data_IF_790481034870
#
_entry.id   IF_790481034870
#
_cell.length_a   1.000
_cell.length_b   1.000
_cell.length_c   1.000
_cell.angle_alpha   90.00
_cell.angle_beta   90.00
_cell.angle_gamma   90.00
#
_symmetry.space_group_name_H-M   'P 1'
#
loop_
_entity.id
_entity.type
_entity.pdbx_description
1 polymer ?
#
# COMPACT_ATOMS: atom_id res chain seq x y z
N UNK A 1 -9.73 3.01 29.07
CA UNK A 1 -8.46 2.75 30.02
C UNK A 1 -7.17 2.60 29.01
N UNK A 2 -6.52 3.30 28.81
CA UNK A 2 -5.27 2.13 28.08
C UNK A 2 -4.32 1.99 28.94
N UNK A 3 -3.66 0.98 28.98
CA UNK A 3 -2.81 0.77 29.83
C UNK A 3 -1.17 0.05 28.56
N UNK A 4 -0.24 0.80 29.20
CA UNK A 4 0.82 1.16 28.52
C UNK A 4 1.99 0.33 29.35
N UNK A 5 2.71 -0.56 29.04
CA UNK A 5 3.43 -1.74 29.63
C UNK A 5 4.78 -1.33 28.47
N UNK A 6 5.81 -0.88 28.99
CA UNK A 6 7.16 -0.95 28.75
C UNK A 6 7.99 -2.72 28.88
N UNK A 7 8.06 -2.82 27.69
CA UNK A 7 8.42 -4.37 27.57
C UNK A 7 9.82 -4.32 27.00
N UNK A 8 10.67 -3.45 26.51
CA UNK A 8 11.72 -3.17 26.02
C UNK A 8 12.43 -1.46 25.91
N UNK A 9 14.14 -2.02 25.77
CA UNK A 9 14.34 -0.90 25.85
C UNK A 9 15.51 -0.93 24.23
N UNK A 10 14.76 -0.28 23.18
CA UNK A 10 15.76 -1.32 22.01
C UNK A 10 17.35 -0.94 21.55
N UNK A 11 17.95 -1.59 21.45
CA UNK A 11 19.58 -1.65 21.14
C UNK A 11 19.32 -0.25 19.95
N UNK A 12 20.01 0.87 20.21
CA UNK A 12 20.61 1.12 18.99
C UNK A 12 19.65 2.08 17.29
N UNK A 13 18.35 2.25 17.69
CA UNK A 13 18.27 3.04 16.39
C UNK A 13 17.55 2.34 14.98
N UNK A 14 16.71 0.81 15.20
CA UNK A 14 15.50 0.15 14.61
C UNK A 14 14.23 0.57 14.91
N UNK A 15 13.72 1.59 14.05
CA UNK A 15 12.25 2.03 14.14
C UNK A 15 11.55 0.94 13.17
N UNK A 16 10.64 0.37 13.66
CA UNK A 16 9.93 -1.21 12.96
C UNK A 16 8.79 -0.22 12.54
N UNK A 17 8.09 -0.62 10.67
CA UNK A 17 7.45 -0.04 10.34
C UNK A 17 6.41 -1.14 9.85
N UNK A 18 5.35 -2.34 10.23
CA UNK A 18 4.64 -3.06 9.98
C UNK A 18 5.74 -4.33 9.27
N UNK A 19 5.25 -5.07 8.53
CA UNK A 19 5.73 -5.87 7.31
C UNK A 19 6.59 -4.87 6.15
N UNK A 20 7.06 -4.04 6.24
CA UNK A 20 7.82 -2.65 5.47
C UNK A 20 9.49 -3.42 6.61
N UNK A 21 9.48 -4.17 7.30
CA UNK A 21 10.91 -4.50 8.19
C UNK A 21 11.61 -5.24 7.40
N UNK A 22 11.34 -6.03 6.49
CA UNK A 22 11.90 -6.39 5.58
C UNK A 22 13.14 -5.27 4.75
N UNK A 23 12.54 -3.49 4.35
CA UNK A 23 13.62 -3.32 4.13
C UNK A 23 13.21 -2.17 5.52
N UNK A 24 15.11 -1.73 5.94
CA UNK A 24 15.27 -1.38 6.56
C UNK A 24 15.55 0.06 6.43
N UNK A 25 14.28 1.07 6.39
CA UNK A 25 13.86 2.41 6.22
C UNK A 25 14.79 3.55 6.60
N UNK A 26 15.08 3.36 8.40
CA UNK A 26 15.57 4.56 8.80
C UNK A 26 16.57 3.78 9.98
N UNK A 27 18.14 4.28 10.35
CA UNK A 27 18.44 4.23 11.60
C UNK A 27 18.40 6.08 12.29
N UNK A 28 17.51 5.60 13.08
CA UNK A 28 17.24 6.70 14.54
C UNK A 28 19.46 6.49 14.92
N UNK A 29 19.55 7.78 15.18
CA UNK A 29 20.81 7.76 16.11
C UNK A 29 20.81 7.89 17.75
N UNK A 30 19.24 7.47 17.71
CA UNK A 30 18.98 7.78 19.42
C UNK A 30 18.04 6.69 20.03
N UNK A 31 18.00 6.29 20.89
CA UNK A 31 17.73 5.01 21.47
C UNK A 31 15.80 4.79 21.17
N UNK A 32 15.50 3.71 20.95
CA UNK A 32 13.54 3.27 20.65
C UNK A 32 13.26 3.07 22.06
N UNK A 33 12.14 3.37 22.69
CA UNK A 33 11.59 3.00 23.61
C UNK A 33 10.27 2.59 23.24
N UNK A 34 10.20 1.30 23.47
CA UNK A 34 8.72 0.35 23.06
C UNK A 34 7.86 0.15 24.13
N UNK A 35 6.80 0.47 24.07
CA UNK A 35 5.71 -0.25 24.62
C UNK A 35 4.64 -0.75 23.83
N UNK A 36 4.09 -1.54 25.11
CA UNK A 36 2.53 -2.49 24.34
C UNK A 36 1.59 -1.49 24.78
N UNK A 37 0.67 -0.98 24.24
CA UNK A 37 -0.90 -0.47 24.17
C UNK A 37 -1.75 -1.46 24.22
N UNK A 38 -2.38 -2.08 24.89
CA UNK A 38 -3.23 -2.90 25.23
C UNK A 38 -5.07 -1.95 24.83
N UNK A 39 -5.90 -2.01 23.52
CA UNK A 39 -7.28 -2.22 23.83
C UNK A 39 -8.01 -2.70 24.08
N UNK A 40 -9.16 -2.70 24.07
CA UNK A 40 -10.46 -3.92 23.80
C UNK A 40 -10.10 -4.87 23.18
N UNK A 41 -9.90 -4.15 21.97
CA UNK A 41 -9.72 -5.65 20.53
C UNK A 41 -8.59 -5.94 20.05
N UNK A 42 -7.38 -5.21 20.51
CA UNK A 42 -6.30 -5.59 19.97
C UNK A 42 -5.24 -5.45 20.92
N UNK A 43 -3.79 -5.12 20.64
CA UNK A 43 -2.85 -4.86 21.53
C UNK A 43 -1.88 -4.42 19.98
N UNK A 44 -1.54 -3.34 20.54
CA UNK A 44 -0.61 -2.18 19.68
C UNK A 44 1.02 -2.20 20.45
N UNK A 45 1.79 -2.23 18.79
CA UNK A 45 3.19 -2.16 19.81
C UNK A 45 3.80 -0.29 19.77
N UNK A 46 3.78 0.33 20.41
CA UNK A 46 3.96 1.88 20.35
C UNK A 46 5.64 2.11 20.18
N UNK A 47 6.19 2.30 19.50
CA UNK A 47 8.13 2.99 19.76
C UNK A 47 8.19 3.83 19.20
N UNK A 48 8.87 4.87 20.19
CA UNK A 48 8.93 6.23 20.56
C UNK A 48 10.82 6.38 20.24
N UNK A 49 11.29 7.15 19.41
CA UNK A 49 12.58 7.74 19.31
C UNK A 49 12.15 8.98 20.09
N UNK A 50 13.28 9.15 21.51
CA UNK A 50 13.30 10.40 21.85
C UNK A 50 14.62 11.05 22.11
N UNK A 51 14.93 12.39 20.98
CA UNK A 51 16.27 13.02 20.77
C UNK A 51 17.16 13.13 22.46
N UNK A 52 18.01 13.41 22.52
CA UNK A 52 18.81 14.50 23.26
C UNK A 52 18.04 15.20 24.19
N UNK A 53 17.71 16.13 23.40
CA UNK A 53 16.57 17.23 24.48
C UNK A 53 15.20 16.64 24.95
N UNK A 54 15.19 15.41 25.14
CA UNK A 54 14.09 15.11 25.35
C UNK A 54 12.67 14.79 24.35
N UNK A 55 12.92 15.76 23.85
CA UNK A 55 11.66 15.74 22.22
C UNK A 55 11.37 14.01 21.72
N UNK A 56 10.55 13.86 21.62
CA UNK A 56 10.20 12.80 20.44
C UNK A 56 10.65 13.25 19.15
N UNK A 57 11.39 12.28 18.06
CA UNK A 57 12.20 12.80 16.93
C UNK A 57 11.48 12.20 15.80
N UNK A 58 10.70 10.65 16.48
CA UNK A 58 9.78 9.69 15.76
C UNK A 58 8.87 8.71 16.80
N UNK A 59 7.73 8.34 16.01
CA UNK A 59 6.95 8.00 16.63
C UNK A 59 6.50 6.70 15.71
N UNK A 60 5.97 5.27 16.38
CA UNK A 60 5.15 4.48 15.62
C UNK A 60 4.33 3.90 15.88
N UNK A 61 2.98 3.58 15.35
CA UNK A 61 2.49 2.17 15.89
C UNK A 61 2.00 1.18 15.27
N UNK A 62 2.41 -0.35 15.82
CA UNK A 62 2.88 -1.31 15.20
C UNK A 62 1.53 -2.11 15.73
N UNK A 63 1.63 -3.60 14.79
CA UNK A 63 0.69 -4.38 15.34
C UNK A 63 1.77 -5.06 16.95
N UNK A 64 0.98 -4.98 17.67
CA UNK A 64 1.75 -5.87 19.02
C UNK A 64 2.00 -7.70 18.77
N UNK A 65 2.97 -7.96 18.71
CA UNK A 65 3.62 -9.22 18.42
C UNK A 65 4.03 -10.20 19.68
N UNK A 66 3.63 -11.47 20.12
CA UNK A 66 3.63 -11.29 21.43
C UNK A 66 5.37 -12.36 21.17
N UNK A 67 6.29 -12.15 21.81
CA UNK A 67 7.49 -13.05 21.64
C UNK A 67 7.76 -14.10 22.18
N UNK A 68 6.74 -14.60 23.12
CA UNK A 68 6.56 -16.16 23.54
C UNK A 68 6.03 -16.92 22.30
N UNK A 69 5.33 -16.62 21.58
CA UNK A 69 5.18 -17.16 20.23
C UNK A 69 6.17 -17.60 19.31
N UNK A 70 7.11 -16.77 19.53
CA UNK A 70 8.61 -16.59 18.32
C UNK A 70 9.52 -17.50 18.67
N UNK A 71 9.28 -17.63 19.84
CA UNK A 71 10.56 -18.71 20.73
C UNK A 71 10.50 -20.25 20.13
N UNK A 72 9.44 -20.51 19.90
CA UNK A 72 8.88 -22.30 19.47
C UNK A 72 8.90 -22.39 17.95
N UNK A 73 9.72 -20.97 16.83
CA UNK A 73 9.50 -21.22 15.61
C UNK A 73 10.22 -21.89 14.96
N UNK A 74 10.30 -23.30 14.15
CA UNK A 74 11.11 -23.81 13.79
C UNK A 74 11.07 -23.17 12.39
N UNK A 75 12.90 -23.42 11.93
CA UNK A 75 12.77 -22.84 10.33
C UNK A 75 13.11 -23.98 9.40
N UNK A 76 12.14 -24.56 8.74
CA UNK A 76 11.83 -25.29 7.74
C UNK A 76 12.04 -25.15 6.22
N UNK A 77 12.44 -23.60 6.85
CA UNK A 77 12.56 -23.10 4.95
C UNK A 77 14.02 -23.29 3.99
N UNK A 78 13.62 -23.77 2.50
CA UNK A 78 14.51 -23.92 2.03
C UNK A 78 14.94 -23.26 1.08
N UNK A 79 16.44 -23.64 0.38
CA UNK A 79 17.25 -23.07 -0.55
C UNK A 79 16.67 -23.54 -2.04
N UNK A 80 15.66 -22.33 -2.45
CA UNK A 80 14.71 -23.09 -3.71
C UNK A 80 15.43 -22.44 -5.31
N UNK A 81 16.46 -21.67 -4.79
CA UNK A 81 16.64 -21.24 -6.42
C UNK A 81 18.28 -19.83 -5.71
N UNK A 82 18.95 -19.65 -6.92
CA UNK A 82 20.41 -19.27 -7.12
C UNK A 82 19.85 -17.36 -6.00
N UNK A 83 18.67 -16.98 -6.03
CA UNK A 83 18.68 -15.56 -5.91
C UNK A 83 18.22 -15.82 -4.67
N UNK A 84 17.51 -16.66 -3.68
CA UNK A 84 17.32 -16.57 -2.23
C UNK A 84 18.63 -17.47 -1.57
N UNK A 85 19.39 -17.03 -1.12
CA UNK A 85 20.87 -17.07 -0.64
C UNK A 85 20.28 -17.47 0.96
N UNK A 86 21.51 -18.15 1.49
CA UNK A 86 21.44 -18.54 2.99
C UNK A 86 20.69 -17.16 3.75
N UNK A 87 21.76 -16.04 3.72
CA UNK A 87 21.72 -15.00 4.22
C UNK A 87 20.34 -14.21 4.08
N UNK A 88 19.61 -14.10 3.15
CA UNK A 88 18.05 -13.84 2.64
C UNK A 88 17.25 -14.71 3.45
N UNK A 89 17.26 -16.24 3.25
CA UNK A 89 16.47 -17.31 3.93
C UNK A 89 16.31 -16.86 5.30
N UNK A 90 17.57 -16.85 5.79
CA UNK A 90 17.65 -16.25 7.47
C UNK A 90 17.07 -14.63 8.18
N UNK A 91 17.31 -13.92 6.56
CA UNK A 91 16.08 -12.85 7.02
C UNK A 91 14.84 -13.02 6.81
N UNK A 92 14.14 -13.74 5.78
CA UNK A 92 12.71 -13.55 5.84
C UNK A 92 12.57 -14.96 7.03
N UNK A 93 13.27 -15.92 7.49
CA UNK A 93 13.28 -16.76 8.52
C UNK A 93 12.89 -15.32 9.45
N UNK A 94 14.22 -14.54 10.17
CA UNK A 94 13.93 -14.30 11.44
C UNK A 94 12.67 -12.80 11.44
N UNK A 95 12.54 -12.36 10.51
CA UNK A 95 11.08 -11.71 9.75
C UNK A 95 9.71 -12.00 10.33
N UNK A 96 9.51 -13.42 9.52
CA UNK A 96 8.52 -14.12 9.70
C UNK A 96 7.91 -15.02 10.82
N UNK A 97 8.96 -15.08 11.60
CA UNK A 97 9.13 -16.04 13.23
C UNK A 97 8.00 -15.35 13.83
N UNK A 98 7.71 -14.31 14.10
CA UNK A 98 7.20 -13.25 14.82
C UNK A 98 5.26 -13.29 14.64
N UNK A 99 5.10 -13.98 13.04
CA UNK A 99 4.30 -13.42 12.54
C UNK A 99 2.71 -14.59 12.96
N UNK A 100 1.69 -14.81 13.09
CA UNK A 100 0.62 -15.58 13.60
C UNK A 100 0.91 -16.99 12.88
N UNK A 101 0.05 -17.92 13.06
CA UNK A 101 -0.14 -19.22 12.82
C UNK A 101 -1.13 -18.71 11.10
N UNK A 102 -1.23 -19.74 9.83
CA UNK A 102 -1.63 -19.41 9.01
C UNK A 102 -1.03 -18.30 8.13
N UNK A 103 -0.27 -17.79 8.33
CA UNK A 103 0.83 -16.66 7.62
C UNK A 103 1.27 -17.21 6.30
N UNK A 104 0.90 -16.36 5.45
CA UNK A 104 1.33 -16.62 3.49
C UNK A 104 2.31 -15.52 3.71
N UNK A 105 3.18 -15.80 3.26
CA UNK A 105 4.02 -14.62 2.26
C UNK A 105 4.34 -14.71 0.55
N UNK A 106 4.41 -14.14 0.04
CA UNK A 106 4.43 -14.51 -1.38
C UNK A 106 5.13 -13.53 -1.96
N UNK A 107 6.45 -13.59 -2.26
CA UNK A 107 7.43 -12.93 -2.97
C UNK A 107 7.97 -12.85 -4.79
N UNK A 108 7.39 -11.76 -5.39
CA UNK A 108 8.34 -11.74 -6.68
C UNK A 108 9.55 -11.32 -6.41
N UNK A 109 10.62 -11.36 -6.64
CA UNK A 109 11.91 -10.82 -6.70
C UNK A 109 12.53 -10.84 -8.36
N UNK A 110 12.64 -9.82 -8.75
CA UNK A 110 12.96 -9.39 -10.26
C UNK A 110 14.56 -8.72 -9.79
N UNK A 111 15.79 -9.41 -10.47
CA UNK A 111 17.01 -8.91 -10.49
C UNK A 111 17.95 -9.48 -12.46
N UNK A 112 17.72 -8.16 -12.64
CA UNK A 112 18.88 -7.85 -13.84
C UNK A 112 17.15 -8.32 -15.03
N UNK A 113 16.32 -7.98 -14.50
CA UNK A 113 14.88 -8.23 -15.47
C UNK A 113 15.11 -9.65 -15.34
N UNK A 114 15.40 -10.70 -14.57
CA UNK A 114 14.96 -12.18 -14.23
C UNK A 114 13.91 -12.25 -13.21
N UNK A 115 13.26 -13.02 -13.27
CA UNK A 115 12.18 -12.97 -12.41
C UNK A 115 12.26 -14.32 -11.14
N UNK A 116 12.11 -14.66 -10.26
CA UNK A 116 11.94 -15.37 -8.98
C UNK A 116 11.09 -15.21 -8.36
N UNK A 117 10.42 -16.54 -7.83
CA UNK A 117 9.21 -16.48 -6.58
C UNK A 117 9.80 -17.10 -5.60
N UNK A 118 9.19 -16.63 -4.10
CA UNK A 118 9.46 -17.59 -3.30
C UNK A 118 8.32 -17.57 -2.38
N UNK A 119 7.74 -18.46 -1.98
CA UNK A 119 6.86 -18.64 -1.21
C UNK A 119 6.97 -19.19 0.39
N UNK A 120 6.48 -18.87 1.51
CA UNK A 120 6.45 -19.11 2.75
C UNK A 120 4.71 -19.25 3.25
N UNK A 121 4.94 -20.21 4.24
CA UNK A 121 4.11 -20.53 5.12
C UNK A 121 4.29 -20.70 6.21
N UNK A 122 3.81 -20.10 7.08
CA UNK A 122 3.51 -20.67 8.69
C UNK A 122 2.59 -21.68 9.04
N UNK A 123 2.89 -22.85 9.67
CA UNK A 123 1.38 -23.88 10.08
C UNK A 123 1.89 -24.26 11.53
N UNK A 124 1.59 -24.80 12.34
CA UNK A 124 2.24 -24.96 13.99
C UNK A 124 3.50 -24.01 13.83
N UNK A 125 4.18 -24.30 14.46
CA UNK A 125 5.58 -24.10 14.79
C UNK A 125 6.97 -23.64 13.77
N UNK A 126 6.07 -24.34 12.88
CA UNK A 126 6.78 -24.35 11.29
C UNK A 126 7.00 -23.71 10.61
N UNK A 127 7.77 -22.94 9.73
CA UNK A 127 8.04 -21.77 8.69
C UNK A 127 8.10 -22.50 7.76
N UNK A 128 7.61 -23.14 6.62
CA UNK A 128 8.10 -23.65 5.28
C UNK A 128 8.30 -23.05 4.35
N UNK A 129 8.78 -23.62 2.77
CA UNK A 129 8.94 -23.11 1.59
C UNK A 129 7.56 -23.69 1.17
N UNK A 130 6.77 -22.76 0.32
CA UNK A 130 5.41 -23.07 -0.52
C UNK A 130 5.05 -22.38 -1.73
N UNK A 131 4.67 -23.22 -2.91
CA UNK A 131 4.92 -22.12 -4.02
C UNK A 131 3.26 -22.04 -3.68
N UNK A 132 3.05 -20.34 -3.82
CA UNK A 132 2.24 -19.27 -3.59
C UNK A 132 2.09 -18.49 -4.50
N UNK A 133 3.06 -18.28 -6.01
CA UNK A 133 3.02 -17.14 -6.65
C UNK A 133 2.20 -16.85 -7.04
N UNK A 134 0.76 -17.93 -7.39
CA UNK A 134 -0.48 -17.42 -8.01
C UNK A 134 -1.55 -17.09 -6.85
N UNK A 135 -1.33 -17.24 -5.50
CA UNK A 135 -1.99 -17.23 -4.86
C UNK A 135 -2.28 -16.00 -4.54
N UNK A 136 -3.55 -15.65 -4.31
CA UNK A 136 -4.04 -13.81 -4.61
C UNK A 136 -4.32 -13.34 -2.99
N UNK A 137 -4.02 -11.91 -3.12
CA UNK A 137 -3.81 -11.38 -1.84
C UNK A 137 -4.78 -9.91 -2.21
N UNK A 138 -5.25 -9.13 -1.36
CA UNK A 138 -5.52 -7.50 -1.53
C UNK A 138 -4.32 -6.73 -1.51
N UNK A 139 -3.90 -6.18 -2.65
CA UNK A 139 -2.51 -5.59 -2.37
C UNK A 139 -3.07 -3.86 -2.39
N UNK A 140 -3.86 -3.78 -1.68
CA UNK A 140 -4.35 -2.35 -0.88
C UNK A 140 -4.01 -1.26 -1.47
N UNK A 141 -3.14 -0.47 -1.18
CA UNK A 141 -2.98 1.07 -1.63
C UNK A 141 -1.82 0.97 -2.52
N UNK A 142 -1.33 -0.34 -3.03
CA UNK A 142 -0.60 -0.36 -4.63
C UNK A 142 -1.72 -0.50 -5.61
N UNK A 143 -2.65 -0.04 -5.35
CA UNK A 143 -3.68 0.09 -6.34
C UNK A 143 -4.43 1.33 -6.92
N UNK A 144 -3.73 1.92 -6.00
CA UNK A 144 -3.25 3.84 -6.41
C UNK A 144 -2.12 3.86 -7.45
N UNK A 145 -1.18 3.19 -7.59
CA UNK A 145 -0.37 3.00 -8.48
C UNK A 145 -0.70 2.60 -10.04
N UNK A 146 -2.07 1.74 -10.00
CA UNK A 146 -2.20 1.23 -11.11
C UNK A 146 -3.77 1.95 -11.33
N UNK A 147 -4.21 3.19 -10.14
CA UNK A 147 -5.02 3.97 -11.05
C UNK A 147 -4.41 5.18 -11.45
N UNK A 148 -3.05 5.32 -10.83
CA UNK A 148 -2.33 6.89 -11.96
C UNK A 148 -1.86 6.50 -12.93
N UNK A 149 -1.66 4.67 -13.74
CA UNK A 149 -1.63 4.79 -15.14
C UNK A 149 -2.62 5.00 -15.65
N UNK A 150 -3.74 4.58 -15.43
CA UNK A 150 -5.12 5.30 -15.99
C UNK A 150 -4.83 6.93 -16.37
N UNK A 151 -5.21 7.07 -15.51
CA UNK A 151 -4.98 8.80 -15.38
C UNK A 151 -3.49 9.50 -16.45
N UNK A 152 -2.58 8.73 -15.95
CA UNK A 152 -1.03 8.99 -17.16
C UNK A 152 -1.65 8.83 -18.37
N UNK A 153 -2.39 7.82 -19.12
CA UNK A 153 -3.10 7.23 -20.42
C UNK A 153 -3.98 8.46 -20.75
N UNK A 154 -5.08 9.04 -19.94
CA UNK A 154 -5.94 9.96 -20.12
C UNK A 154 -5.29 11.07 -20.91
N UNK A 155 -3.84 11.64 -19.64
CA UNK A 155 -2.98 12.93 -19.97
C UNK A 155 -2.65 12.59 -21.68
N UNK A 156 -1.66 11.75 -21.88
CA UNK A 156 -1.27 11.44 -23.02
C UNK A 156 -1.77 11.24 -23.67
N UNK A 157 -3.19 11.16 -24.14
CA UNK A 157 -4.79 11.11 -25.17
C UNK A 157 -5.24 12.37 -25.47
N UNK A 158 -4.58 13.19 -24.60
CA UNK A 158 -4.74 14.76 -24.22
C UNK A 158 -6.41 14.67 -24.18
N UNK A 159 -6.78 13.81 -23.44
CA UNK A 159 -8.17 13.91 -22.77
C UNK A 159 -8.75 14.91 -21.97
N UNK A 160 -7.42 14.88 -20.99
CA UNK A 160 -7.30 15.97 -20.01
C UNK A 160 -6.00 16.19 -19.78
N UNK A 161 -5.77 17.16 -19.12
CA UNK A 161 -4.15 17.84 -18.31
C UNK A 161 -3.82 17.51 -16.84
N UNK A 162 -2.89 16.87 -16.20
CA UNK A 162 -2.60 16.79 -14.93
C UNK A 162 -3.20 18.40 -14.20
N UNK A 163 -3.41 19.06 -14.70
CA UNK A 163 -3.60 20.60 -14.07
C UNK A 163 -5.19 21.01 -14.47
N UNK A 164 -5.56 20.37 -14.91
CA UNK A 164 -7.31 20.46 -15.47
C UNK A 164 -7.91 20.13 -13.42
N UNK A 165 -9.16 21.40 -13.02
CA UNK A 165 -9.79 20.85 -12.64
C UNK A 165 -10.80 20.06 -12.35
N UNK A 166 -10.99 19.01 -11.24
CA UNK A 166 -12.05 17.77 -11.45
C UNK A 166 -13.33 18.04 -11.75
N UNK A 167 -13.50 19.12 -10.63
CA UNK A 167 -14.81 20.18 -11.14
C UNK A 167 -15.27 20.18 -12.33
N UNK A 168 -14.52 20.28 -13.65
CA UNK A 168 -15.37 20.14 -15.16
C UNK A 168 -15.81 18.64 -15.44
N UNK A 169 -15.33 17.75 -14.48
CA UNK A 169 -16.09 16.64 -15.32
C UNK A 169 -17.04 16.17 -14.33
N UNK A 170 -17.82 17.11 -13.33
CA UNK A 170 -18.74 16.62 -12.62
C UNK A 170 -20.25 17.40 -13.06
N UNK A 171 -21.39 16.97 -12.82
CA UNK A 171 -22.53 17.25 -12.45
C UNK A 171 -22.89 18.14 -11.17
N UNK A 172 -22.01 18.12 -10.37
CA UNK A 172 -21.62 18.46 -8.97
C UNK A 172 -20.94 19.73 -8.62
N UNK A 173 -21.52 20.51 -8.25
CA UNK A 173 -21.44 22.01 -7.68
C UNK A 173 -20.23 21.48 -6.20
N UNK A 174 -19.02 21.30 -6.53
CA UNK A 174 -18.21 21.53 -5.04
C UNK A 174 -18.62 22.46 -4.01
N UNK A 175 -18.77 22.11 -2.48
CA UNK A 175 -18.99 23.02 -1.61
C UNK A 175 -17.73 24.06 -1.71
N UNK A 176 -18.21 25.14 -1.12
CA UNK A 176 -17.11 26.63 -1.63
C UNK A 176 -16.79 26.65 -3.31
N UNK A 177 -17.39 26.21 -4.25
CA UNK A 177 -16.39 26.37 -5.07
C UNK A 177 -15.42 25.48 -5.49
N UNK A 178 -14.59 24.98 -4.79
CA UNK A 178 -13.37 24.65 -4.36
C UNK A 178 -12.57 23.93 -5.75
N UNK A 179 -11.55 24.73 -6.21
CA UNK A 179 -11.00 23.58 -7.48
C UNK A 179 -9.73 22.96 -7.66
N UNK A 180 -10.14 21.64 -7.37
CA UNK A 180 -9.10 20.58 -7.14
C UNK A 180 -8.38 19.78 -8.03
N UNK A 181 -7.08 19.87 -8.30
CA UNK A 181 -6.66 19.28 -10.04
C UNK A 181 -5.98 17.80 -9.86
N UNK A 182 -6.02 17.22 -10.75
CA UNK A 182 -5.70 15.88 -10.74
C UNK A 182 -4.17 15.59 -10.41
N UNK A 183 -3.37 16.43 -10.48
CA UNK A 183 -1.73 16.36 -10.30
C UNK A 183 -2.29 16.47 -8.48
N UNK A 184 -2.57 17.31 -8.02
CA UNK A 184 -2.43 17.49 -6.41
C UNK A 184 -3.42 16.29 -5.53
N UNK A 185 -4.17 15.77 -6.06
CA UNK A 185 -4.71 14.40 -5.84
C UNK A 185 -3.99 13.01 -6.23
N UNK A 186 -2.90 13.31 -7.14
CA UNK A 186 -2.32 11.99 -7.34
C UNK A 186 -0.97 12.00 -7.11
N UNK A 187 -0.64 13.15 -6.68
CA UNK A 187 0.60 13.38 -5.24
C UNK A 187 0.71 13.51 -4.26
N UNK A 188 -1.03 13.43 -3.38
CA UNK A 188 -1.14 13.98 -2.27
C UNK A 188 -0.86 15.23 -1.81
N UNK A 189 -1.01 16.36 -2.74
CA UNK A 189 -0.58 17.70 -1.93
C UNK A 189 -2.17 18.64 -2.23
N UNK A 190 -3.23 18.10 -2.57
CA UNK A 190 -4.61 18.73 -2.74
C UNK A 190 -4.96 19.67 -1.29
N UNK A 191 -4.41 18.85 -0.12
CA UNK A 191 -5.14 19.47 1.06
C UNK A 191 -6.32 18.78 1.26
N UNK A 192 -7.04 17.77 0.70
CA UNK A 192 -7.64 17.00 1.24
C UNK A 192 -7.56 16.24 2.50
N UNK A 193 -8.86 15.94 2.92
CA UNK A 193 -8.52 14.79 4.08
C UNK A 193 -8.29 13.28 3.46
N UNK A 194 -7.81 12.58 4.43
CA UNK A 194 -7.64 11.46 4.42
C UNK A 194 -8.40 10.18 3.85
N UNK A 195 -9.89 10.71 4.22
CA UNK A 195 -11.45 10.29 4.22
C UNK A 195 -12.13 11.07 4.23
N UNK A 196 -13.55 10.78 3.54
CA UNK A 196 -14.36 12.00 4.14
C UNK A 196 -14.84 11.94 5.25
N UNK A 197 -15.42 13.31 5.56
CA UNK A 197 -15.72 13.46 7.53
C UNK A 197 -17.40 11.83 7.65
N UNK A 198 -18.22 12.20 6.67
CA UNK A 198 -19.64 11.13 6.74
C UNK A 198 -19.08 9.67 6.18
N UNK A 199 -17.66 9.29 5.95
CA UNK A 199 -16.97 7.99 5.88
C UNK A 199 -17.64 7.17 7.54
N UNK A 200 -17.46 7.80 8.97
CA UNK A 200 -17.47 7.58 10.23
C UNK A 200 -19.35 6.68 10.19
N UNK A 201 -20.14 7.40 9.12
CA UNK A 201 -21.68 6.91 9.38
C UNK A 201 -21.79 5.18 8.67
N UNK A 202 -20.66 5.24 7.33
CA UNK A 202 -20.42 3.93 7.10
C UNK A 202 -19.37 2.65 7.76
N UNK A 203 -18.49 2.60 8.25
CA UNK A 203 -17.67 2.26 9.04
C UNK A 203 -18.64 1.87 10.41
N UNK A 204 -18.93 2.36 11.35
CA UNK A 204 -19.70 2.00 12.41
C UNK A 204 -20.44 1.03 11.86
N UNK A 205 -21.18 1.04 10.76
CA UNK A 205 -22.18 -0.29 10.22
C UNK A 205 -21.43 -1.39 10.06
N UNK A 206 -20.44 -1.31 9.61
CA UNK A 206 -19.61 -2.78 9.65
C UNK A 206 -18.35 -2.62 9.41
N UNK A 207 -17.58 -2.42 11.06
CA UNK A 207 -16.13 -1.70 11.58
C UNK A 207 -15.82 -3.11 11.05
N UNK A 208 -15.80 -4.15 10.59
CA UNK A 208 -14.69 -5.31 9.97
C UNK A 208 -14.76 -4.99 8.61
N UNK A 209 -15.44 -4.35 7.93
CA UNK A 209 -15.47 -4.39 6.26
C UNK A 209 -16.31 -2.67 6.17
N UNK A 210 -15.04 -1.29 6.81
CA UNK A 210 -15.59 -0.33 6.95
C UNK A 210 -16.26 0.43 5.53
N UNK A 211 -15.50 -0.06 4.49
CA UNK A 211 -16.17 0.59 3.43
C UNK A 211 -17.10 0.11 2.47
N UNK A 212 -17.84 -1.32 3.30
CA UNK A 212 -18.69 -2.19 2.12
C UNK A 212 -20.16 -0.96 1.86
N UNK A 213 -20.10 -0.10 2.89
CA UNK A 213 -21.64 0.82 3.10
C UNK A 213 -21.90 2.46 2.51
N UNK A 214 -20.28 2.73 2.20
CA UNK A 214 -20.13 3.89 1.63
C UNK A 214 -20.37 3.96 -0.27
N UNK A 215 -21.65 4.64 -0.39
CA UNK A 215 -21.90 4.02 -1.90
C UNK A 215 -21.42 5.90 -2.65
N UNK A 216 -21.21 5.79 -3.88
CA UNK A 216 -21.52 7.21 -4.83
C UNK A 216 -22.45 8.49 -4.39
N UNK A 217 -23.67 7.98 -3.85
CA UNK A 217 -24.43 9.08 -2.90
C UNK A 217 -23.81 10.12 -1.65
N UNK A 218 -23.29 8.96 -1.25
CA UNK A 218 -22.65 9.73 0.15
C UNK A 218 -20.99 10.22 -0.42
N UNK A 219 -20.33 10.23 -1.65
CA UNK A 219 -19.69 10.45 -1.88
C UNK A 219 -19.60 11.67 -2.42
N UNK A 220 -20.85 11.69 -2.78
CA UNK A 220 -21.96 12.85 -3.87
C UNK A 220 -21.97 13.94 -2.89
N UNK A 221 -22.51 13.70 -2.06
CA UNK A 221 -23.05 14.68 -0.77
C UNK A 221 -21.86 14.99 0.19
N UNK A 222 -21.33 14.18 0.53
CA UNK A 222 -19.93 15.27 1.21
C UNK A 222 -19.41 16.13 0.28
N UNK A 223 -18.95 16.08 -1.46
CA UNK A 223 -18.42 17.04 -2.07
C UNK A 223 -18.94 18.22 -2.05
N UNK A 224 -20.85 18.05 -1.94
CA UNK A 224 -21.83 19.38 -2.17
C UNK A 224 -21.89 19.92 -1.05
N UNK A 225 -21.74 19.07 0.22
CA UNK A 225 -22.18 19.89 1.77
C UNK A 225 -20.90 19.75 2.44
N UNK A 226 -19.84 18.66 2.89
CA UNK A 226 -19.16 18.72 3.86
C UNK A 226 -17.58 19.05 3.78
N UNK A 227 -17.21 18.99 1.97
CA UNK A 227 -16.02 19.05 1.35
C UNK A 227 -15.02 20.12 2.08
N UNK A 228 -14.12 19.84 2.65
CA UNK A 228 -12.89 21.09 3.18
C UNK A 228 -11.65 20.68 2.47
N UNK A 229 -11.02 21.88 2.25
CA UNK A 229 -9.07 21.46 2.23
C UNK A 229 -8.54 22.22 3.02
N UNK A 230 -7.54 22.11 3.62
CA UNK A 230 -7.05 22.08 4.54
C UNK A 230 -5.80 22.75 3.95
N UNK A 231 -6.11 24.17 4.20
CA UNK A 231 -5.27 25.37 3.43
C UNK A 231 -4.06 25.38 4.12
N UNK A 232 -3.49 25.05 5.34
CA UNK A 232 -1.99 25.10 5.50
C UNK A 232 -1.80 23.71 5.38
N UNK A 233 -2.16 22.57 4.61
CA UNK A 233 -1.56 21.67 3.91
C UNK A 233 -1.51 21.91 2.41
N UNK A 234 -2.49 22.66 1.79
CA UNK A 234 -2.30 22.70 0.61
C UNK A 234 -0.97 23.05 0.01
N UNK A 235 -0.78 22.24 -0.98
CA UNK A 235 0.76 22.16 -1.91
C UNK A 235 1.50 21.12 -0.82
N UNK A 236 0.91 20.59 0.28
CA UNK A 236 1.92 20.07 1.14
C UNK A 236 1.82 18.56 1.12
N UNK A 237 2.27 17.38 1.32
CA UNK A 237 2.03 16.29 1.00
C UNK A 237 1.06 15.67 2.37
N UNK A 238 0.15 15.63 2.00
CA UNK A 238 -1.10 14.68 3.30
C UNK A 238 -2.02 13.59 2.78
N UNK A 239 -1.35 12.37 2.55
CA UNK A 239 -1.49 11.58 2.53
C UNK A 239 -3.55 10.69 2.45
N UNK A 240 -3.88 10.80 0.94
CA UNK A 240 -5.52 11.08 0.96
C UNK A 240 -6.19 9.45 0.11
N UNK A 241 -6.99 8.84 0.66
CA UNK A 241 -7.55 7.64 -0.04
C UNK A 241 -8.81 8.10 -0.43
N UNK A 242 -8.98 9.36 -0.23
CA UNK A 242 -10.68 10.40 -0.89
C UNK A 242 -9.84 10.90 -2.43
N UNK A 243 -8.69 10.95 -2.52
CA UNK A 243 -7.71 11.67 -3.46
C UNK A 243 -7.83 10.77 -4.73
N UNK A 244 -7.55 9.33 -4.68
CA UNK A 244 -7.61 8.30 -5.44
C UNK A 244 -8.69 7.66 -5.70
N UNK A 245 -9.60 7.88 -4.53
CA UNK A 245 -10.98 7.47 -5.64
C UNK A 245 -11.72 8.73 -5.93
N UNK A 246 -11.41 9.44 -6.11
CA UNK A 246 -11.88 11.12 -6.76
C UNK A 246 -11.13 10.86 -7.93
N UNK A 247 -9.98 10.56 -8.12
CA UNK A 247 -9.84 10.23 -9.27
C UNK A 247 -10.09 9.32 -10.33
N UNK A 248 -9.91 8.21 -9.81
CA UNK A 248 -10.98 7.19 -10.24
C UNK A 248 -12.61 7.22 -10.87
N UNK A 249 -13.08 7.90 -10.16
CA UNK A 249 -14.72 8.54 -10.01
C UNK A 249 -14.75 9.36 -10.87
N UNK A 250 -13.65 10.38 -11.55
CA UNK A 250 -13.61 11.45 -12.48
C UNK A 250 -13.46 11.09 -13.85
N UNK A 251 -12.35 9.85 -13.40
CA UNK A 251 -12.06 8.90 -15.04
C UNK A 251 -13.42 8.19 -15.70
N UNK A 252 -13.75 7.74 -15.16
CA UNK A 252 -15.36 6.86 -14.73
C UNK A 252 -16.21 7.79 -15.44
N UNK A 253 -16.49 9.07 -14.97
CA UNK A 253 -17.17 9.75 -15.88
C UNK A 253 -17.14 10.11 -16.93
N UNK A 254 -15.59 10.45 -17.20
CA UNK A 254 -15.04 10.69 -18.49
C UNK A 254 -14.92 9.66 -19.37
N UNK A 255 -15.16 8.55 -18.98
CA UNK A 255 -14.81 7.80 -20.31
C UNK A 255 -16.28 6.77 -20.38
N UNK A 256 -17.23 7.28 -19.47
CA UNK A 256 -18.38 6.79 -19.72
C UNK A 256 -18.20 5.22 -19.20
N UNK A 257 -17.51 4.70 -18.39
CA UNK A 257 -17.49 3.50 -18.39
C UNK A 257 -17.19 3.24 -16.20
N UNK A 258 -17.52 2.11 -16.06
CA UNK A 258 -17.14 1.96 -14.46
C UNK A 258 -15.61 2.25 -14.24
N UNK A 259 -14.99 2.26 -13.02
CA UNK A 259 -13.69 2.36 -13.09
C UNK A 259 -13.28 0.40 -12.92
N UNK A 260 -13.83 -0.97 -12.63
CA UNK A 260 -12.97 -1.94 -12.54
C UNK A 260 -13.10 -2.35 -14.10
N UNK A 261 -14.03 -2.02 -15.43
CA UNK A 261 -14.09 -1.91 -16.60
C UNK A 261 -13.03 -1.23 -17.35
N UNK A 262 -12.41 -0.10 -16.57
CA UNK A 262 -10.92 0.59 -17.11
C UNK A 262 -9.81 -0.10 -16.57
N UNK A 263 -10.32 -0.69 -15.78
CA UNK A 263 -9.20 -1.18 -15.20
C UNK A 263 -8.37 -2.66 -15.64
N UNK A 264 -9.34 -3.40 -15.97
CA UNK A 264 -9.73 -4.39 -17.01
C UNK A 264 -9.20 -4.36 -17.86
N UNK A 265 -9.36 -2.98 -19.43
CA UNK A 265 -8.87 -3.27 -20.26
C UNK A 265 -7.48 -2.58 -20.32
N UNK A 266 -7.45 -1.35 -19.28
CA UNK A 266 -6.69 -0.62 -19.87
C UNK A 266 -5.16 -0.96 -18.30
N UNK A 267 -5.32 -1.74 -17.54
CA UNK A 267 -4.15 -2.20 -17.01
C UNK A 267 -4.06 -3.61 -17.26
N UNK A 268 -5.25 -4.70 -16.58
CA UNK A 268 -4.97 -5.70 -16.46
C UNK A 268 -4.46 -6.32 -17.99
N UNK A 269 -5.46 -6.31 -18.76
CA UNK A 269 -5.41 -6.94 -20.23
C UNK A 269 -3.95 -6.35 -20.51
N UNK A 270 -3.61 -4.87 -20.93
CA UNK A 270 -2.41 -4.50 -21.10
C UNK A 270 -0.69 -5.09 -20.57
N UNK A 271 -0.96 -5.56 -19.37
CA UNK A 271 0.04 -5.92 -18.61
C UNK A 271 -0.11 -7.27 -18.53
N UNK A 272 -1.06 -7.85 -19.10
CA UNK A 272 -1.75 -9.72 -18.98
C UNK A 272 -1.48 -10.03 -17.61
N UNK A 273 -1.92 -9.54 -16.92
CA UNK A 273 -2.19 -9.47 -14.97
C UNK A 273 -3.34 -9.89 -15.15
N UNK A 274 -3.76 -11.54 -15.78
CA UNK A 274 -4.92 -12.35 -15.60
C UNK A 274 -5.31 -12.87 -14.27
N UNK A 275 -4.55 -12.97 -13.54
CA UNK A 275 -5.50 -13.23 -12.14
C UNK A 275 -5.77 -12.00 -11.30
N UNK A 276 -5.67 -10.77 -11.92
CA UNK A 276 -6.05 -9.41 -11.11
C UNK A 276 -7.15 -9.00 -11.26
N UNK A 277 -7.82 -8.57 -10.65
CA UNK A 277 -9.40 -8.07 -10.38
C UNK A 277 -9.77 -7.59 -9.43
N UNK A 278 -11.06 -6.99 -9.17
CA UNK A 278 -11.90 -6.34 -8.37
C UNK A 278 -12.69 -7.10 -7.36
N UNK A 279 -12.85 -8.36 -8.56
CA UNK A 279 -13.86 -9.42 -7.91
C UNK A 279 -13.84 -10.54 -7.15
N UNK A 280 -13.97 -10.96 -6.12
CA UNK A 280 -13.87 -12.15 -5.73
C UNK A 280 -14.27 -13.54 -5.99
N UNK A 281 -15.48 -13.26 -6.53
CA UNK A 281 -16.16 -14.62 -7.32
C UNK A 281 -15.15 -14.67 -9.04
N UNK A 282 -15.03 -15.75 -9.19
CA UNK A 282 -13.84 -16.24 -9.83
C UNK A 282 -12.44 -16.61 -9.45
N UNK A 283 -12.19 -16.05 -8.71
CA UNK A 283 -10.52 -16.95 -7.94
C UNK A 283 -10.80 -16.70 -6.58
N UNK A 284 -11.62 -17.35 -5.58
CA UNK A 284 -12.06 -17.73 -4.43
C UNK A 284 -10.83 -18.61 -3.74
N UNK A 285 -11.01 -19.44 -5.15
CA UNK A 285 -10.11 -21.18 -4.76
C UNK A 285 -8.77 -20.56 -4.54
N UNK A 286 -8.06 -19.45 -5.40
CA UNK A 286 -6.69 -18.72 -4.80
C UNK A 286 -6.47 -17.36 -3.75
N UNK A 287 -7.88 -16.96 -3.39
CA UNK A 287 -7.69 -16.20 -2.57
C UNK A 287 -6.93 -16.45 -1.39
N UNK A 288 -5.99 -15.93 -0.48
CA UNK A 288 -5.94 -16.23 0.44
C UNK A 288 -6.75 -15.38 1.92
N UNK A 289 -7.09 -16.12 2.65
CA UNK A 289 -7.59 -16.06 3.92
C UNK A 289 -7.16 -14.67 4.49
N UNK A 290 -7.12 -13.29 4.67
CA UNK A 290 -6.87 -12.42 5.74
C UNK A 290 -6.87 -12.62 6.82
N UNK A 291 -5.60 -12.16 7.77
CA UNK A 291 -5.75 -12.93 9.04
C UNK A 291 -4.99 -11.28 9.73
N UNK A 292 -5.74 -10.84 10.87
CA UNK A 292 -5.64 -10.07 11.92
C UNK A 292 -3.99 -10.27 12.36
N UNK A 293 -3.73 -9.43 13.01
CA UNK A 293 -2.33 -9.66 14.46
C UNK A 293 -2.38 -11.08 15.06
N UNK A 294 -3.77 -11.37 15.61
CA UNK A 294 -4.00 -12.17 16.45
C UNK A 294 -4.02 -13.93 15.95
N UNK A 295 -3.99 -13.93 14.17
CA UNK A 295 -3.94 -14.78 13.31
C UNK A 295 -5.50 -14.65 13.05
N UNK A 296 -6.74 -14.46 12.98
CA UNK A 296 -7.98 -14.45 13.31
C UNK A 296 -8.38 -14.67 11.88
N UNK A 297 -9.20 -15.30 11.15
CA UNK A 297 -9.92 -14.73 9.34
C UNK A 297 -10.25 -13.31 9.82
N UNK A 298 -10.55 -12.70 8.61
CA UNK A 298 -10.84 -11.31 9.18
C UNK A 298 -11.54 -11.31 7.53
N UNK A 299 -12.73 -10.33 7.39
CA UNK A 299 -12.98 -10.60 6.02
C UNK A 299 -12.65 -9.27 5.25
N UNK A 300 -12.37 -10.02 3.70
CA UNK A 300 -12.19 -8.86 2.50
C UNK A 300 -12.71 -7.47 2.61
N UNK A 301 -12.06 -6.57 2.19
CA UNK A 301 -13.03 -5.18 2.60
C UNK A 301 -13.38 -4.71 0.82
N UNK A 302 -14.77 -4.63 0.98
CA UNK A 302 -15.45 -4.43 -0.49
C UNK A 302 -15.13 -3.07 -0.49
N UNK A 303 -14.63 -1.81 -1.05
CA UNK A 303 -13.92 -0.36 -1.17
C UNK A 303 -14.86 0.24 -1.80
N UNK A 304 -15.75 -0.44 -2.63
CA UNK A 304 -16.96 0.25 -3.67
C UNK A 304 -16.22 1.50 -4.10
N UNK A 305 -16.53 2.42 -3.95
CA UNK A 305 -16.19 3.87 -4.81
C UNK A 305 -14.67 3.96 -4.28
N UNK A 306 -14.01 3.47 -3.21
CA UNK A 306 -12.61 3.90 -2.99
C UNK A 306 -12.02 2.07 -3.82
N UNK A 307 -12.17 1.57 -4.59
CA UNK A 307 -11.77 0.57 -5.04
C UNK A 307 -10.58 1.44 -6.18
N UNK A 308 -10.46 2.54 -6.76
CA UNK A 308 -9.20 3.17 -6.98
C UNK A 308 -8.06 3.30 -6.15
N UNK A 309 -8.42 3.10 -5.12
CA UNK A 309 -7.11 3.66 -3.86
C UNK A 309 -7.29 2.58 -3.40
N UNK A 310 -7.56 1.05 -2.92
CA UNK A 310 -7.18 0.10 -1.96
C UNK A 310 -7.70 -1.14 -3.37
N UNK A 311 -8.64 -1.44 -3.62
CA UNK A 311 -9.45 -2.45 -3.81
C UNK A 311 -8.93 -3.47 -4.64
N UNK A 312 -7.97 -3.85 -5.48
CA UNK A 312 -7.16 -4.73 -6.29
C UNK A 312 -6.95 -5.69 -5.54
N UNK A 313 -7.40 -7.11 -6.20
CA UNK A 313 -6.50 -8.49 -6.26
C UNK A 313 -5.86 -8.65 -6.55
N UNK A 314 -4.76 -9.36 -6.56
CA UNK A 314 -4.07 -9.55 -7.34
C UNK A 314 -2.81 -10.54 -6.69
N UNK A 315 -1.54 -11.32 -7.85
CA UNK A 315 -0.64 -12.50 -6.93
C UNK A 315 0.74 -11.61 -7.45
N UNK A 316 1.99 -12.24 -7.11
CA UNK A 316 3.07 -12.40 -7.12
C UNK A 316 3.94 -12.03 -8.80
N UNK A 317 2.87 -12.98 -9.57
CA UNK A 317 3.12 -13.31 -10.94
C UNK A 317 2.74 -12.34 -11.80
N UNK A 318 1.48 -11.50 -11.46
CA UNK A 318 1.28 -10.19 -12.17
C UNK A 318 1.60 -9.29 -11.82
N UNK A 319 1.79 -9.00 -10.58
CA UNK A 319 2.73 -7.85 -9.98
C UNK A 319 4.02 -7.97 -10.69
N UNK A 320 4.52 -9.06 -11.04
CA UNK A 320 5.71 -8.94 -11.13
C UNK A 320 5.77 -8.24 -12.46
N UNK A 321 5.10 -9.32 -13.26
CA UNK A 321 4.60 -8.29 -15.17
C UNK A 321 4.69 -6.97 -15.12
N UNK A 322 3.42 -6.31 -14.14
CA UNK A 322 3.63 -5.08 -14.45
C UNK A 322 4.85 -4.10 -14.11
N UNK A 323 5.67 -4.89 -12.73
CA UNK A 323 7.34 -4.17 -12.34
C UNK A 323 7.92 -4.06 -13.43
N UNK A 324 8.00 -5.43 -14.36
CA UNK A 324 9.03 -5.52 -15.40
C UNK A 324 8.61 -4.38 -16.58
N UNK A 325 7.18 -4.04 -16.84
CA UNK A 325 6.56 -3.13 -17.51
C UNK A 325 6.96 -1.83 -17.42
N UNK A 326 7.89 -1.86 -16.11
CA UNK A 326 8.17 -0.43 -15.25
C UNK A 326 9.55 0.01 -15.82
N UNK A 327 10.53 -1.09 -16.42
CA UNK A 327 11.73 -1.15 -16.95
C UNK A 327 11.96 -0.62 -18.89
N UNK A 328 10.57 -0.49 -18.58
CA UNK A 328 10.42 0.04 -20.34
C UNK A 328 10.42 1.48 -20.50
N UNK A 329 11.86 2.09 -20.71
CA UNK A 329 11.85 3.38 -20.24
C UNK A 329 11.08 4.38 -21.62
N UNK A 330 10.94 3.88 -22.88
CA UNK A 330 9.75 4.20 -23.81
C UNK A 330 8.63 4.23 -23.76
N UNK A 331 8.04 3.45 -22.52
CA UNK A 331 6.41 3.79 -22.02
C UNK A 331 6.03 5.12 -21.51
N UNK A 332 5.66 5.87 -22.56
CA UNK A 332 5.20 6.99 -22.01
C UNK A 332 4.10 7.58 -20.90
N UNK A 333 3.50 6.22 -20.49
CA UNK A 333 2.75 6.68 -19.55
C UNK A 333 2.83 5.98 -17.82
N UNK A 334 4.07 5.15 -18.16
CA UNK A 334 4.94 4.49 -17.05
C UNK A 334 5.82 5.96 -17.03
N UNK A 335 6.75 6.20 -17.30
CA UNK A 335 7.43 7.12 -17.42
C UNK A 335 6.90 8.64 -16.78
N UNK A 336 5.79 9.12 -17.24
CA UNK A 336 5.04 10.02 -16.57
C UNK A 336 4.48 9.89 -15.17
N UNK A 337 4.29 8.35 -14.91
CA UNK A 337 3.90 8.11 -13.30
C UNK A 337 5.52 8.46 -12.56
N UNK A 338 6.09 8.04 -13.08
CA UNK A 338 8.05 8.45 -12.46
C UNK A 338 8.14 9.61 -12.50
N UNK A 339 7.56 10.79 -12.76
CA UNK A 339 8.36 11.92 -13.04
C UNK A 339 7.70 12.50 -11.84
N UNK A 340 8.68 13.36 -10.62
CA UNK A 340 8.45 13.92 -9.79
C UNK A 340 7.65 15.01 -9.89
N UNK A 341 6.58 14.75 -9.34
CA UNK A 341 5.73 16.18 -9.31
C UNK A 341 5.45 17.04 -8.22
N UNK A 342 5.90 16.35 -6.84
CA UNK A 342 5.82 17.15 -5.62
C UNK A 342 7.11 16.54 -4.79
N UNK A 343 7.68 17.53 -3.47
CA UNK A 343 8.65 16.95 -2.37
C UNK A 343 8.29 16.50 -1.15
N UNK A 344 8.34 15.73 -0.84
CA UNK A 344 7.88 15.61 1.04
C UNK A 344 9.33 15.88 1.73
N UNK A 345 10.30 14.99 1.62
CA UNK A 345 11.71 15.99 1.98
C UNK A 345 13.13 15.98 1.74
N UNK A 346 14.05 15.84 1.70
CA UNK A 346 15.45 16.20 1.02
C UNK A 346 15.58 14.49 0.51
N UNK A 347 14.85 13.40 0.96
CA UNK A 347 15.53 11.94 0.73
C UNK A 347 14.08 11.71 -0.26
N UNK A 348 12.75 12.11 -0.20
CA UNK A 348 11.47 11.33 -0.65
C UNK A 348 10.27 12.75 -1.11
N UNK A 349 9.81 12.35 -2.60
CA UNK A 349 9.19 12.41 -3.74
C UNK A 349 7.96 11.92 -3.98
N UNK A 350 7.37 12.68 -4.44
CA UNK A 350 6.06 11.84 -4.92
C UNK A 350 6.21 12.31 -6.92
N UNK A 351 5.76 11.43 -7.52
CA UNK A 351 5.37 11.04 -8.95
C UNK A 351 4.01 10.87 -8.48
N UNK A 352 2.96 10.24 -9.71
CA UNK A 352 1.58 10.36 -9.64
C UNK A 352 1.61 8.53 -9.17
N UNK A 353 1.21 8.43 -7.82
CA UNK A 353 1.29 7.56 -6.99
C UNK A 353 2.03 6.62 -6.66
N UNK A 354 2.92 7.08 -6.99
CA UNK A 354 4.45 6.72 -6.54
C UNK A 354 5.40 7.29 -5.54
N UNK A 355 5.79 6.85 -4.25
CA UNK A 355 6.97 7.73 -3.77
C UNK A 355 8.08 7.60 -4.32
N UNK A 356 8.96 8.17 -4.24
CA UNK A 356 10.48 8.37 -5.06
C UNK A 356 11.22 8.74 -4.42
N UNK A 357 12.57 7.71 -3.55
CA UNK A 357 13.14 7.66 -2.88
C UNK A 357 14.08 7.80 -3.29
N UNK A 358 15.37 8.73 -2.54
CA UNK A 358 16.75 9.54 -3.65
C UNK A 358 16.25 10.20 -5.01
N UNK A 359 15.23 11.45 -4.66
CA UNK A 359 15.14 11.84 -5.78
C UNK A 359 15.83 12.38 -6.68
N UNK A 360 17.02 12.66 -6.11
CA UNK A 360 17.60 13.44 -6.60
C UNK A 360 19.02 12.56 -6.89
N UNK A 361 19.14 11.55 -6.96
CA UNK A 361 20.16 10.38 -7.00
C UNK A 361 19.61 9.44 -8.29
N UNK A 362 20.41 9.73 -9.69
CA UNK A 362 20.41 8.61 -10.54
C UNK A 362 20.66 7.16 -10.48
N UNK A 363 21.17 7.21 -9.27
CA UNK A 363 21.74 5.49 -9.20
C UNK A 363 21.24 5.29 -8.02
N UNK A 364 20.78 5.86 -7.28
CA UNK A 364 20.18 4.83 -5.87
C UNK A 364 18.31 5.47 -5.66
N UNK A 365 17.56 6.14 -7.09
CA UNK A 365 16.63 6.23 -7.36
C UNK A 365 15.52 5.00 -7.30
N UNK A 366 14.59 5.19 -6.68
CA UNK A 366 13.53 4.01 -6.24
C UNK A 366 12.20 4.16 -6.04
N UNK A 367 11.49 3.58 -6.30
CA UNK A 367 9.86 3.75 -6.49
C UNK A 367 9.26 2.98 -5.99
N UNK A 368 8.37 3.58 -4.85
CA UNK A 368 7.95 2.20 -3.83
C UNK A 368 6.23 2.73 -3.53
N UNK A 369 5.63 1.36 -3.33
CA UNK A 369 4.44 2.20 -2.54
C UNK A 369 4.00 0.65 -1.95
N UNK A 370 3.17 1.30 -0.53
CA UNK A 370 2.97 0.37 0.51
C UNK A 370 1.48 -0.08 0.69
N UNK A 371 0.85 -1.22 0.85
CA UNK A 371 -0.68 -1.40 0.88
C UNK A 371 -0.99 -1.91 1.99
N UNK A 372 -2.33 -1.53 2.96
CA UNK A 372 -2.62 -2.61 3.81
C UNK A 372 -3.92 -2.64 3.59
N UNK A 373 -4.70 -2.94 4.09
CA UNK A 373 -6.08 -3.58 4.30
C UNK A 373 -6.72 -4.02 5.67
N UNK A 374 -7.19 -4.84 6.07
CA UNK A 374 -8.15 -5.50 7.22
C UNK A 374 -6.89 -6.68 7.44
N UNK A 375 -6.64 -7.61 6.27
CA UNK A 375 -6.17 -8.31 6.41
C UNK A 375 -4.99 -8.58 5.83
N UNK A 376 -4.33 -7.38 5.47
CA UNK A 376 -3.27 -7.95 4.14
C UNK A 376 -2.13 -6.92 3.81
N UNK A 377 -1.02 -7.31 4.35
CA UNK A 377 -0.03 -6.10 3.95
C UNK A 377 0.47 -6.46 2.64
N UNK A 378 1.46 -5.42 1.62
CA UNK A 378 1.84 -5.27 0.56
C UNK A 378 3.23 -4.38 0.37
N UNK A 379 3.93 -4.62 0.13
CA UNK A 379 5.02 -3.38 -0.84
C UNK A 379 5.67 -3.73 -2.43
N UNK A 380 5.54 -3.40 -3.09
CA UNK A 380 6.18 -2.72 -4.43
C UNK A 380 7.24 -2.28 -4.25
N UNK A 381 8.42 -1.79 -4.44
CA UNK A 381 9.54 -1.73 -5.05
C UNK A 381 10.07 -1.55 -6.48
N UNK A 382 10.35 -1.15 -7.08
CA UNK A 382 11.30 -0.76 -8.67
C UNK A 382 12.83 0.42 -8.98
N UNK A 383 13.22 -0.42 -8.92
CA UNK A 383 14.93 0.14 -9.03
C UNK A 383 14.98 -0.03 -11.25
N UNK A 384 14.39 0.88 -11.71
CA UNK A 384 14.39 0.90 -13.29
C UNK A 384 15.63 0.86 -13.71
N UNK A 385 16.31 1.64 -12.99
CA UNK A 385 17.68 1.59 -14.00
C UNK A 385 18.61 0.48 -14.13
N UNK A 386 18.51 -0.29 -13.13
CA UNK A 386 19.47 -1.71 -13.03
C UNK A 386 18.22 -2.88 -12.86
N UNK A 387 16.63 -2.93 -13.31
CA UNK A 387 15.86 -3.65 -13.69
C UNK A 387 15.86 -4.39 -12.70
N UNK A 388 15.50 -3.91 -11.29
CA UNK A 388 15.75 -4.47 -10.01
C UNK A 388 13.93 -4.02 -9.48
N UNK A 389 13.66 -5.38 -8.89
CA UNK A 389 12.31 -5.14 -8.65
C UNK A 389 12.24 -6.29 -7.49
N UNK A 390 10.98 -5.93 -6.25
CA UNK A 390 10.27 -6.55 -5.33
C UNK A 390 8.48 -6.55 -4.96
N UNK A 391 8.29 -7.37 -5.22
CA UNK A 391 6.71 -7.36 -4.39
C UNK A 391 6.92 -8.68 -3.78
N UNK A 392 5.58 -7.97 -2.46
CA UNK A 392 6.33 -8.82 -1.36
C UNK A 392 4.28 -8.65 -0.93
N UNK A 393 3.73 -9.83 -0.73
CA UNK A 393 2.55 -10.14 -0.46
C UNK A 393 2.17 -10.71 1.05
N UNK A 394 1.08 -10.09 1.55
CA UNK A 394 1.19 -11.28 2.93
C UNK A 394 -0.18 -11.21 3.40
N UNK A 395 -0.79 -12.00 4.28
CA UNK A 395 -2.08 -12.17 4.32
C UNK A 395 -2.43 -11.85 6.01
N UNK A 396 -1.12 -10.96 6.59
CA UNK A 396 -1.46 -10.51 8.07
C UNK A 396 -1.35 -8.88 7.85
N UNK A 397 -1.70 -8.36 8.75
CA UNK A 397 -1.59 -6.70 9.03
C UNK A 397 -1.06 -6.58 10.26
#
# INVERSE_FOLDING_TARGET
NFEFVKYDKGMNGEISIGLLNFIKISKSNFPVERYKVSFEREALQLDLVVDNDQKIDDISLDPYIDNAVSEKAINSLKLDNELIDEKQQKVIFNKSKYLPNNTQISIGLIKNGQVNYYGIKRQNDSIFTVNNSKNIFEIGSISKVLTANILSKFVLENKISLNDNINNYFDLTLKDSVQIKFKSLANHTSGIPRMPNNFSNSSKKNPLNPYKEYKVDDLETYLSDSLKINQDNKGKFLYSNLGFALIGYTLSKIDNQDYKSMFDSYIFSKYDMTNTTFLKEGVNDLLVKGLNSQGDEVPNWDLQIFGPAGGVLSNAEDMTKFIIAQFNEKDKELKLLREQTSKINGKLGMGLGWFIENPKSNKKRMYRHGGNTGGYSSIIIVDVKNKNGIIILSNVT
#
